data_IF_025700761000
#
_entry.id   IF_025700761000
#
_cell.length_a   1.000
_cell.length_b   1.000
_cell.length_c   1.000
_cell.angle_alpha   90.00
_cell.angle_beta   90.00
_cell.angle_gamma   90.00
#
_symmetry.space_group_name_H-M   'P 1'
#
loop_
_entity.id
_entity.type
_entity.pdbx_description
1 polymer ?
#
# COMPACT_ATOMS: atom_id res chain seq x y z
N UNK A 1 15.96 22.07 -0.90
CA UNK A 1 15.55 20.80 -1.10
C UNK A 1 16.33 19.62 -0.91
N UNK A 2 16.44 18.32 -0.51
CA UNK A 2 17.36 17.07 -0.32
C UNK A 2 16.96 16.47 -1.63
N UNK A 3 17.53 16.35 -2.96
CA UNK A 3 16.92 14.91 -3.45
C UNK A 3 17.27 13.04 -2.91
N UNK A 4 16.31 12.51 -2.38
CA UNK A 4 16.58 11.69 -1.86
C UNK A 4 17.40 10.43 -2.81
N UNK A 5 17.67 10.17 -3.59
CA UNK A 5 18.52 9.26 -4.21
C UNK A 5 19.91 9.03 -3.86
N UNK A 6 20.46 9.47 -3.15
CA UNK A 6 21.80 8.65 -2.28
C UNK A 6 21.43 8.37 -1.07
N UNK A 7 20.43 8.49 -0.65
CA UNK A 7 20.14 8.09 0.82
C UNK A 7 20.00 6.72 0.75
N UNK A 8 20.06 6.25 1.96
CA UNK A 8 19.66 4.69 2.19
C UNK A 8 19.59 4.58 3.92
N UNK A 9 17.95 4.91 3.91
CA UNK A 9 17.25 4.50 5.09
C UNK A 9 16.83 3.22 5.04
N UNK A 10 16.83 2.57 6.56
CA UNK A 10 16.72 1.51 6.79
C UNK A 10 15.15 1.26 6.72
N UNK A 11 14.15 0.24 6.52
CA UNK A 11 13.02 -0.29 6.98
C UNK A 11 12.64 0.14 8.40
N UNK A 12 11.61 1.04 8.15
CA UNK A 12 10.73 1.41 9.69
C UNK A 12 9.44 0.58 9.87
N UNK A 13 9.02 -0.31 10.99
CA UNK A 13 7.80 -0.52 11.25
C UNK A 13 6.47 0.67 11.16
N UNK A 14 5.47 0.30 10.16
CA UNK A 14 4.70 1.05 10.01
C UNK A 14 4.00 1.46 11.30
N UNK A 15 3.27 2.60 11.75
CA UNK A 15 2.39 3.15 12.34
C UNK A 15 1.03 2.49 11.98
N UNK A 16 0.18 2.49 13.08
CA UNK A 16 -1.31 1.65 13.05
C UNK A 16 -2.12 2.62 12.38
N UNK A 17 -2.78 2.49 11.75
CA UNK A 17 -4.06 2.85 11.29
C UNK A 17 -4.67 2.89 11.81
N UNK A 18 -5.03 2.50 12.96
CA UNK A 18 -6.06 2.50 14.01
C UNK A 18 -5.51 3.39 15.22
N UNK A 19 -6.62 4.81 15.21
CA UNK A 19 -6.09 6.06 16.73
C UNK A 19 -7.42 5.61 18.05
N UNK A 20 -8.09 4.23 17.44
CA UNK A 20 -9.21 4.73 18.64
C UNK A 20 -9.28 2.98 19.51
N UNK A 21 -10.24 2.83 20.36
CA UNK A 21 -10.04 1.10 21.13
C UNK A 21 -9.92 0.49 20.56
N UNK A 22 -10.44 0.13 18.97
CA UNK A 22 -10.80 -0.90 18.35
C UNK A 22 -9.55 -1.42 18.26
N UNK A 23 -8.25 -0.78 17.88
CA UNK A 23 -6.53 -1.45 18.18
C UNK A 23 -6.66 -2.47 18.89
N UNK A 24 -6.90 -2.72 20.22
CA UNK A 24 -6.98 -4.04 21.00
C UNK A 24 -7.68 -4.77 20.58
N UNK A 25 -8.90 -4.61 19.99
CA UNK A 25 -9.72 -6.04 19.68
C UNK A 25 -9.40 -7.23 18.92
N UNK A 26 -10.06 -8.25 19.41
CA UNK A 26 -9.13 -9.50 18.32
C UNK A 26 -9.94 -9.42 16.82
N UNK A 27 -8.88 -9.15 15.82
CA UNK A 27 -9.10 -9.14 14.61
C UNK A 27 -9.87 -10.80 13.74
N UNK A 28 -10.89 -10.74 14.04
CA UNK A 28 -11.92 -12.26 13.34
C UNK A 28 -12.59 -11.58 11.71
N UNK A 29 -11.29 -11.91 10.77
CA UNK A 29 -11.25 -11.99 9.41
C UNK A 29 -12.61 -13.45 8.77
N UNK A 30 -13.47 -12.95 8.19
CA UNK A 30 -14.75 -13.91 7.36
C UNK A 30 -13.61 -14.50 6.61
N UNK A 31 -14.17 -16.04 6.78
CA UNK A 31 -13.56 -17.59 5.94
C UNK A 31 -13.16 -17.42 4.81
N UNK A 32 -14.22 -16.64 3.48
CA UNK A 32 -14.53 -16.64 2.47
C UNK A 32 -13.47 -15.56 1.91
N UNK A 33 -13.43 -14.18 2.79
CA UNK A 33 -11.80 -13.74 2.46
C UNK A 33 -10.90 -14.47 2.67
N UNK A 34 -10.75 -15.19 3.35
CA UNK A 34 -8.85 -16.19 3.20
C UNK A 34 -8.93 -16.99 1.68
N UNK A 35 -10.47 -17.35 1.58
CA UNK A 35 -10.01 -18.30 0.51
C UNK A 35 -10.40 -17.40 -0.72
N UNK A 36 -10.42 -16.32 -1.16
CA UNK A 36 -10.53 -15.00 -2.08
C UNK A 36 -9.65 -14.63 -1.92
N UNK A 37 -8.79 -14.42 -0.88
CA UNK A 37 -7.47 -13.77 -0.90
C UNK A 37 -6.38 -14.54 -1.55
N UNK A 38 -6.48 -16.22 -0.49
CA UNK A 38 -5.48 -16.91 -0.95
C UNK A 38 -5.26 -17.01 -2.96
N UNK A 39 -6.33 -17.32 -2.86
CA UNK A 39 -6.46 -17.54 -4.54
C UNK A 39 -5.82 -16.35 -5.77
N UNK A 40 -6.10 -14.94 -5.07
CA UNK A 40 -6.08 -13.92 -5.61
C UNK A 40 -4.58 -13.75 -5.84
N UNK A 41 -3.86 -13.95 -4.82
CA UNK A 41 -2.54 -13.78 -4.20
C UNK A 41 -1.78 -14.82 -4.90
N UNK A 42 -2.08 -15.92 -5.13
CA UNK A 42 -1.20 -16.98 -5.74
C UNK A 42 -1.34 -16.90 -7.50
N UNK A 43 -2.37 -16.43 -7.77
CA UNK A 43 -2.67 -16.18 -9.31
C UNK A 43 -1.67 -14.85 -9.40
N UNK A 44 -1.84 -13.72 -9.10
CA UNK A 44 -0.92 -12.41 -8.84
C UNK A 44 0.92 -13.46 -9.40
N UNK A 45 0.98 -13.63 -7.50
CA UNK A 45 2.62 -14.29 -7.85
C UNK A 45 3.07 -15.19 -8.87
N UNK A 46 2.09 -16.50 -9.03
CA UNK A 46 2.56 -16.86 -10.54
C UNK A 46 2.35 -15.68 -11.84
N UNK A 47 1.88 -15.03 -12.22
CA UNK A 47 2.38 -14.04 -13.28
C UNK A 47 3.42 -13.34 -12.87
N UNK A 48 3.83 -12.75 -11.30
CA UNK A 48 4.24 -12.19 -11.27
C UNK A 48 5.86 -12.89 -11.60
N UNK A 49 5.96 -14.21 -11.19
CA UNK A 49 7.12 -15.17 -11.60
C UNK A 49 7.46 -15.34 -13.14
N UNK A 50 6.63 -15.99 -13.78
CA UNK A 50 6.19 -15.99 -15.67
C UNK A 50 6.61 -14.66 -16.28
N UNK A 51 6.78 -13.55 -15.33
CA UNK A 51 7.06 -12.23 -15.86
C UNK A 51 5.41 -11.76 -16.93
N UNK A 52 4.44 -12.31 -16.63
CA UNK A 52 3.70 -11.90 -17.08
C UNK A 52 2.45 -10.36 -16.42
N UNK A 53 3.31 -9.18 -16.85
CA UNK A 53 3.21 -8.02 -16.02
C UNK A 53 1.81 -7.35 -17.70
N UNK A 54 0.69 -7.61 -16.80
CA UNK A 54 -0.28 -6.76 -16.92
C UNK A 54 -1.24 -5.97 -16.32
N UNK A 55 -2.02 -5.12 -16.82
CA UNK A 55 -2.88 -4.41 -15.43
C UNK A 55 -4.22 -5.50 -14.89
N UNK A 56 -4.09 -6.39 -15.89
CA UNK A 56 -5.56 -7.18 -15.82
C UNK A 56 -4.77 -8.64 -14.63
N UNK A 57 -3.73 -8.75 -14.44
CA UNK A 57 -2.81 -9.73 -13.54
C UNK A 57 -2.34 -9.17 -12.50
N UNK A 58 -2.58 -8.05 -12.59
CA UNK A 58 -1.69 -7.48 -11.14
C UNK A 58 -3.16 -6.73 -10.00
N UNK A 59 -3.36 -7.77 -9.18
CA UNK A 59 -4.80 -6.98 -8.45
C UNK A 59 -4.79 -5.74 -7.43
N UNK A 60 -5.44 -5.07 -7.54
CA UNK A 60 -6.00 -4.09 -6.44
C UNK A 60 -6.55 -4.16 -4.97
N UNK A 61 -6.32 -4.23 -4.57
CA UNK A 61 -7.09 -5.08 -3.15
C UNK A 61 -8.12 -3.58 -2.95
N UNK A 62 -9.00 -2.98 -2.79
CA UNK A 62 -9.77 -2.57 -2.09
C UNK A 62 -10.98 -2.81 -0.79
N UNK A 63 -10.88 -2.20 0.00
CA UNK A 63 -11.88 -2.25 1.20
C UNK A 63 -12.87 -1.05 0.57
N UNK A 64 -14.31 -1.15 0.50
CA UNK A 64 -15.00 0.07 0.73
C UNK A 64 -15.98 -0.17 1.15
N UNK A 65 -16.51 0.56 1.81
CA UNK A 65 -17.44 0.77 2.88
C UNK A 65 -18.08 2.16 3.49
N UNK A 66 -18.98 1.82 4.53
CA UNK A 66 -19.40 3.22 5.29
C UNK A 66 -18.14 3.69 6.33
N UNK A 67 -18.53 4.68 7.44
CA UNK A 67 -17.45 5.16 8.14
C UNK A 67 -17.69 4.19 9.64
N UNK A 68 -16.85 3.93 10.03
CA UNK A 68 -16.54 2.77 11.47
C UNK A 68 -16.55 1.25 11.08
N UNK A 69 -16.99 0.49 9.81
CA UNK A 69 -17.27 -0.75 9.47
C UNK A 69 -15.84 -1.34 9.49
N UNK A 70 -14.89 -0.59 10.30
CA UNK A 70 -13.81 -1.67 10.34
C UNK A 70 -12.70 -1.76 8.79
N UNK A 71 -12.61 -0.70 7.91
CA UNK A 71 -11.98 -0.51 6.72
C UNK A 71 -10.30 -0.37 6.79
N UNK A 72 -10.57 0.49 8.24
CA UNK A 72 -8.62 0.39 8.38
C UNK A 72 -8.24 -0.40 9.26
N UNK A 73 -9.03 -1.45 9.56
CA UNK A 73 -8.83 -2.55 10.75
C UNK A 73 -8.47 -3.42 9.56
N UNK A 74 -9.32 -4.05 8.45
CA UNK A 74 -8.45 -4.98 7.59
C UNK A 74 -7.52 -4.58 6.67
N UNK A 75 -7.43 -3.14 6.33
CA UNK A 75 -5.61 -3.03 5.79
C UNK A 75 -4.61 -2.84 6.58
N UNK A 76 -5.12 -2.54 8.02
CA UNK A 76 -3.58 -2.63 8.75
C UNK A 76 -3.16 -3.98 9.39
N UNK A 77 -4.20 -5.18 9.27
CA UNK A 77 -4.09 -6.84 9.67
C UNK A 77 -3.88 -7.21 8.16
N UNK A 78 -3.85 -6.54 6.53
CA UNK A 78 -3.53 -7.13 5.34
C UNK A 78 -2.71 -7.62 5.49
N UNK A 79 -1.53 -7.93 5.90
CA UNK A 79 -0.28 -8.78 5.67
C UNK A 79 -0.61 -9.73 6.71
N UNK A 80 -1.40 -10.03 8.05
CA UNK A 80 -1.33 -11.00 8.83
C UNK A 80 -2.40 -12.23 7.96
N UNK A 81 -3.58 -11.27 7.49
CA UNK A 81 -4.66 -12.29 6.64
C UNK A 81 -4.06 -12.82 4.84
N UNK A 82 -3.03 -12.33 4.34
CA UNK A 82 -2.64 -12.82 3.38
C UNK A 82 -1.88 -13.77 3.15
N UNK A 83 -1.30 -14.34 4.83
CA UNK A 83 0.10 -14.96 5.61
C UNK A 83 -1.21 -16.52 5.63
N UNK A 84 -1.79 -15.86 6.66
CA UNK A 84 -2.96 -16.23 7.35
C UNK A 84 -4.13 -17.39 5.79
N UNK A 85 -4.58 -16.73 4.41
CA UNK A 85 -5.12 -17.11 3.49
C UNK A 85 -4.48 -18.47 3.14
N UNK A 86 -2.95 -18.31 2.47
CA UNK A 86 -2.37 -19.63 2.16
C UNK A 86 -2.12 -20.72 3.35
N UNK A 87 -2.42 -20.57 4.37
CA UNK A 87 -2.47 -21.52 5.68
C UNK A 87 -2.64 -22.93 5.31
N UNK A 88 -3.72 -23.51 4.40
CA UNK A 88 -4.30 -24.16 3.92
C UNK A 88 -3.32 -25.22 2.57
N UNK A 89 -2.53 -24.54 2.19
CA UNK A 89 -2.29 -24.90 0.50
C UNK A 89 -0.76 -25.42 1.44
N UNK A 90 -0.03 -26.86 1.12
CA UNK A 90 0.97 -27.26 1.24
C UNK A 90 1.80 -27.33 0.44
N UNK A 91 2.03 -26.62 -0.31
CA UNK A 91 2.53 -26.32 -2.16
C UNK A 91 3.85 -25.74 -1.54
N UNK A 92 4.84 -26.79 -2.24
CA UNK A 92 5.91 -25.30 -2.24
C UNK A 92 5.66 -23.93 -2.77
N UNK A 93 4.90 -23.25 -3.45
CA UNK A 93 4.39 -22.19 -4.14
C UNK A 93 4.20 -21.02 -3.07
N UNK A 94 2.85 -22.06 -2.28
CA UNK A 94 2.14 -21.01 -1.38
C UNK A 94 3.67 -21.55 -0.10
N UNK A 95 4.34 -22.04 0.00
CA UNK A 95 5.03 -21.47 0.94
C UNK A 95 6.48 -20.23 1.13
N UNK A 96 6.44 -20.98 -0.28
CA UNK A 96 7.45 -19.28 -0.94
C UNK A 96 6.54 -18.14 -0.84
N UNK A 97 5.02 -17.88 -1.19
CA UNK A 97 4.72 -17.03 -1.04
C UNK A 97 4.00 -16.44 0.44
N UNK A 98 3.92 -17.34 1.36
CA UNK A 98 3.76 -16.97 2.79
C UNK A 98 5.57 -16.51 3.24
N UNK A 99 6.37 -17.19 2.78
CA UNK A 99 7.52 -16.60 3.39
C UNK A 99 7.82 -15.14 2.82
N UNK A 100 7.55 -15.15 1.74
CA UNK A 100 7.47 -13.63 0.83
C UNK A 100 7.02 -12.64 1.40
N UNK A 101 5.48 -12.67 1.86
CA UNK A 101 4.62 -11.73 2.61
C UNK A 101 4.91 -11.98 4.24
N UNK A 102 5.56 -12.79 4.82
CA UNK A 102 5.90 -12.66 6.04
C UNK A 102 7.05 -11.71 6.00
N UNK A 103 8.24 -11.51 5.14
CA UNK A 103 9.24 -10.31 4.90
C UNK A 103 8.58 -9.27 4.49
N UNK A 104 7.76 -9.16 4.29
CA UNK A 104 7.29 -8.04 3.25
C UNK A 104 7.49 -6.40 4.14
N UNK A 105 7.78 -5.50 2.97
CA UNK A 105 7.88 -4.40 3.82
C UNK A 105 6.62 -3.88 3.36
N UNK A 106 5.97 -3.30 4.52
CA UNK A 106 4.43 -2.81 4.94
C UNK A 106 4.86 -0.84 4.78
N UNK A 107 3.94 -0.67 3.95
CA UNK A 107 3.75 0.75 4.00
C UNK A 107 1.94 1.49 4.37
N UNK A 108 2.22 2.01 5.65
CA UNK A 108 1.01 2.87 6.00
C UNK A 108 0.64 4.06 5.44
N UNK A 109 0.27 4.26 4.60
CA UNK A 109 0.16 5.39 4.26
C UNK A 109 -1.80 5.48 4.41
N UNK A 110 -1.74 6.94 5.36
CA UNK A 110 -2.97 7.25 5.56
C UNK A 110 -3.49 8.89 5.04
N UNK A 111 -4.65 9.07 4.44
CA UNK A 111 -5.29 10.23 4.34
C UNK A 111 -6.47 10.78 5.23
N UNK A 112 -6.45 9.75 6.17
CA UNK A 112 -7.71 9.85 7.06
C UNK A 112 -7.18 11.13 8.17
N UNK A 113 -8.10 11.75 9.08
CA UNK A 113 -8.12 12.66 9.83
C UNK A 113 -6.60 12.93 10.65
N UNK A 114 -6.30 14.43 9.95
CA UNK A 114 -5.20 14.84 10.62
C UNK A 114 -3.77 14.11 9.72
N UNK A 115 -4.17 13.52 8.81
CA UNK A 115 -3.47 13.10 7.55
C UNK A 115 -3.65 13.81 5.96
N UNK A 116 -4.88 14.07 5.65
CA UNK A 116 -5.32 14.61 4.71
C UNK A 116 -4.29 15.38 3.88
N UNK A 117 -4.72 15.40 2.54
CA UNK A 117 -3.86 15.70 1.24
C UNK A 117 -3.17 17.53 1.58
N UNK A 118 -2.52 17.54 1.43
CA UNK A 118 -1.72 19.08 2.06
C UNK A 118 -1.90 19.91 1.02
N UNK A 119 -2.38 21.41 1.21
CA UNK A 119 -2.97 22.64 0.13
C UNK A 119 -1.33 22.29 -0.93
N UNK A 120 -0.07 22.14 -0.29
CA UNK A 120 0.86 22.00 -1.49
C UNK A 120 0.91 20.64 -1.61
N UNK A 121 -0.27 19.73 -1.60
CA UNK A 121 0.18 18.31 -2.58
C UNK A 121 -0.47 18.51 -3.77
N UNK A 122 -0.05 18.99 -4.68
CA UNK A 122 -1.21 18.98 -5.91
C UNK A 122 -0.75 17.64 -6.50
N UNK A 123 -0.13 16.83 -5.99
CA UNK A 123 -0.45 15.24 -7.23
C UNK A 123 -0.03 14.46 -5.79
N UNK A 124 -1.21 13.71 -5.91
CA UNK A 124 -1.62 12.82 -4.33
C UNK A 124 -0.85 11.71 -4.69
N UNK A 125 -0.48 11.00 -5.81
CA UNK A 125 1.09 9.88 -5.78
C UNK A 125 2.00 10.33 -4.97
N UNK A 126 2.66 11.54 -5.50
CA UNK A 126 4.16 12.13 -4.58
C UNK A 126 3.71 12.40 -2.96
N UNK A 127 2.37 12.74 -2.93
CA UNK A 127 1.83 12.67 -1.29
C UNK A 127 1.87 11.14 -0.97
N UNK A 128 1.61 10.13 -1.55
CA UNK A 128 1.62 9.15 -1.02
C UNK A 128 3.55 8.48 -0.62
N UNK A 129 4.55 8.71 -1.65
CA UNK A 129 5.88 8.75 -1.49
C UNK A 129 6.35 9.65 -0.04
N UNK A 130 5.66 11.00 0.05
CA UNK A 130 5.96 12.02 1.32
C UNK A 130 5.68 10.98 2.52
N UNK A 131 4.76 10.52 2.55
CA UNK A 131 4.10 9.64 3.83
C UNK A 131 4.89 8.50 3.67
N UNK A 132 5.27 7.43 2.48
CA UNK A 132 6.42 6.64 2.63
C UNK A 132 7.44 6.64 3.67
N UNK A 133 8.10 8.04 2.76
CA UNK A 133 9.42 8.63 3.75
C UNK A 133 9.40 9.48 4.75
N UNK A 134 8.25 9.56 5.75
CA UNK A 134 7.76 10.13 6.74
C UNK A 134 8.03 8.77 7.54
N UNK A 135 7.40 7.87 7.02
CA UNK A 135 7.51 6.01 7.49
C UNK A 135 9.39 5.96 7.97
N UNK A 136 9.33 5.60 7.15
CA UNK A 136 11.25 6.15 7.50
C UNK A 136 11.96 6.78 8.37
N UNK A 137 11.33 7.91 8.82
CA UNK A 137 12.01 8.78 9.58
C UNK A 137 10.90 9.40 10.88
N UNK A 138 11.01 8.11 11.63
CA UNK A 138 9.82 8.28 13.15
C UNK A 138 10.02 9.55 14.01
N UNK A 139 11.28 9.76 13.79
CA UNK A 139 10.94 11.26 14.87
C UNK A 139 11.08 12.50 13.79
N UNK A 140 10.29 12.73 12.80
CA UNK A 140 10.30 13.38 12.04
C UNK A 140 8.41 13.54 11.97
N UNK A 141 7.99 15.14 10.88
CA UNK A 141 6.66 15.23 10.63
C UNK A 141 6.61 16.00 9.33
N UNK A 142 5.46 16.06 8.84
CA UNK A 142 5.02 16.35 7.16
C UNK A 142 6.05 17.57 7.06
N UNK A 143 5.94 18.26 8.45
CA UNK A 143 6.28 19.69 7.75
C UNK A 143 7.88 19.89 7.71
N UNK A 144 8.78 18.48 8.17
CA UNK A 144 10.28 18.31 8.44
C UNK A 144 10.50 18.04 6.87
N UNK A 145 9.51 16.99 6.16
CA UNK A 145 9.34 16.23 4.50
C UNK A 145 8.73 17.18 3.52
N UNK A 146 7.81 18.34 3.68
CA UNK A 146 7.81 19.30 2.96
C UNK A 146 9.20 19.98 2.97
N UNK A 147 9.51 20.80 4.58
CA UNK A 147 10.51 21.46 3.69
C UNK A 147 12.49 20.92 3.10
N UNK A 148 12.35 19.89 3.65
CA UNK A 148 13.57 19.39 3.57
C UNK A 148 13.91 18.44 2.26
N UNK A 149 12.70 17.84 1.78
CA UNK A 149 13.36 17.17 0.48
C UNK A 149 12.04 17.61 -0.75
N UNK A 150 12.34 17.44 -1.85
CA UNK A 150 11.73 17.17 -3.22
C UNK A 150 10.38 15.96 -2.90
N UNK A 151 9.45 16.39 -2.92
CA UNK A 151 8.38 15.30 -2.83
C UNK A 151 8.79 14.07 -4.39
N UNK A 152 9.00 12.62 -3.47
CA UNK A 152 9.81 11.47 -4.26
C UNK A 152 8.13 10.92 -4.74
N UNK A 153 8.92 10.13 -6.03
CA UNK A 153 7.68 9.45 -6.33
C UNK A 153 7.87 7.56 -5.10
N UNK A 154 7.13 7.10 -5.04
CA UNK A 154 7.05 5.35 -3.88
C UNK A 154 8.05 4.51 -4.42
N UNK A 155 8.40 4.43 -6.00
CA UNK A 155 9.52 3.71 -6.45
C UNK A 155 11.00 4.20 -5.43
N UNK A 156 11.01 5.66 -5.46
CA UNK A 156 12.16 5.98 -5.17
C UNK A 156 12.40 5.77 -3.27
N UNK A 157 11.99 6.24 -2.99
CA UNK A 157 11.29 5.30 -1.76
C UNK A 157 12.07 4.00 -1.58
N UNK A 158 11.09 3.53 -2.37
CA UNK A 158 11.38 1.58 -2.40
C UNK A 158 13.31 1.39 -2.49
N UNK A 159 13.47 2.22 -3.56
CA UNK A 159 15.21 2.11 -3.65
C UNK A 159 16.01 2.99 -2.99
N UNK A 160 15.67 3.66 -2.15
CA UNK A 160 16.52 4.05 -1.00
C UNK A 160 16.31 2.72 0.20
N UNK A 161 15.25 2.05 0.65
CA UNK A 161 15.14 0.91 1.51
C UNK A 161 15.93 -0.13 0.62
N UNK A 162 16.17 -0.19 -0.24
CA UNK A 162 16.69 -1.66 -0.87
C UNK A 162 17.83 -1.48 -1.31
N UNK A 163 18.74 -0.13 -1.20
CA UNK A 163 19.72 -0.10 -1.30
C UNK A 163 20.57 0.22 1.01
N UNK A 164 19.93 0.35 1.36
CA UNK A 164 19.75 0.34 2.51
C UNK A 164 19.85 -1.28 3.12
N UNK A 165 19.27 -2.09 2.78
CA UNK A 165 18.90 -3.36 2.85
C UNK A 165 19.83 -4.00 2.13
N UNK A 166 20.50 -4.01 1.02
CA UNK A 166 21.48 -4.36 0.00
C UNK A 166 20.66 -5.49 -0.74
N UNK A 167 19.71 -5.36 -1.46
CA UNK A 167 18.68 -6.38 -1.70
C UNK A 167 18.07 -5.84 -3.28
N UNK A 168 18.18 -6.81 -3.97
CA UNK A 168 17.55 -6.08 -5.40
C UNK A 168 15.64 -6.57 -5.78
N UNK A 169 15.44 -5.18 -6.20
CA UNK A 169 14.43 -4.82 -6.30
C UNK A 169 13.12 -6.24 -6.91
N UNK A 170 13.89 -7.18 -7.33
CA UNK A 170 12.89 -8.75 -8.05
C UNK A 170 12.63 -9.22 -6.61
N UNK A 171 14.30 -9.07 -5.84
CA UNK A 171 13.89 -10.24 -4.12
C UNK A 171 12.87 -9.78 -3.62
N UNK A 172 12.35 -8.47 -3.48
CA UNK A 172 11.76 -7.16 -1.96
C UNK A 172 10.12 -7.83 -2.64
N UNK A 173 9.39 -7.69 -1.88
CA UNK A 173 8.11 -7.91 -1.77
C UNK A 173 7.42 -6.70 -0.68
N UNK A 174 6.64 -6.37 -1.04
CA UNK A 174 5.69 -4.87 -0.75
C UNK A 174 4.60 -4.71 -0.46
N UNK A 175 4.19 -4.38 0.89
CA UNK A 175 2.72 -4.19 0.64
C UNK A 175 2.11 -2.76 0.83
N UNK A 176 1.37 -2.14 -0.04
CA UNK A 176 0.95 -0.87 -0.05
C UNK A 176 0.04 -0.80 0.43
N UNK A 177 -0.40 -0.01 1.37
CA UNK A 177 -1.67 -0.01 2.22
C UNK A 177 -1.46 1.72 1.60
N UNK A 178 -2.80 2.42 1.24
CA UNK A 178 -3.58 3.81 0.98
C UNK A 178 -4.81 3.52 1.87
N UNK A 179 -4.71 4.00 3.14
CA UNK A 179 -5.94 4.00 3.44
C UNK A 179 -6.55 5.92 3.65
N UNK A 180 -7.70 5.97 3.36
CA UNK A 180 -8.91 6.97 2.73
C UNK A 180 -8.58 7.72 1.64
N UNK A 181 -8.50 6.70 0.67
CA UNK A 181 -8.40 7.30 -1.07
C UNK A 181 -9.64 7.94 -1.19
N UNK A 182 -10.60 7.64 -0.26
CA UNK A 182 -11.59 9.07 -0.98
C UNK A 182 -11.62 10.38 -0.51
N UNK A 183 -10.34 10.41 -0.19
CA UNK A 183 -9.53 11.77 -0.01
C UNK A 183 -9.38 12.85 -1.43
N UNK A 184 -9.03 11.77 -2.40
CA UNK A 184 -8.62 12.26 -3.62
C UNK A 184 -9.81 12.77 -4.37
N UNK A 185 -10.88 12.37 -3.99
CA UNK A 185 -11.88 12.95 -5.05
C UNK A 185 -12.47 14.04 -4.82
N UNK A 186 -12.50 14.75 -5.94
CA UNK A 186 -13.23 15.74 -5.85
C UNK A 186 -14.68 16.03 -6.78
N UNK A 187 -15.11 14.92 -7.60
CA UNK A 187 -16.40 14.89 -8.48
C UNK A 187 -16.51 13.64 -8.05
N UNK A 188 -17.83 13.18 -8.58
CA UNK A 188 -18.84 12.05 -8.80
C UNK A 188 -18.08 11.36 -10.26
N UNK A 189 -17.37 12.21 -10.96
CA UNK A 189 -16.93 11.70 -12.29
C UNK A 189 -15.05 10.97 -11.89
N UNK A 190 -14.67 10.92 -10.83
CA UNK A 190 -12.82 11.12 -10.76
C UNK A 190 -12.83 10.09 -11.62
N UNK A 191 -14.03 8.46 -10.96
CA UNK A 191 -13.54 7.44 -11.60
C UNK A 191 -13.42 7.08 -13.42
N UNK A 192 -13.63 8.06 -13.62
CA UNK A 192 -14.28 8.05 -15.66
C UNK A 192 -12.93 9.29 -15.87
N UNK A 193 -12.98 10.27 -15.30
CA UNK A 193 -11.67 11.67 -15.63
C UNK A 193 -10.63 10.95 -15.35
N UNK A 194 -9.99 10.71 -16.22
CA UNK A 194 -8.39 10.16 -16.57
C UNK A 194 -7.70 11.16 -16.42
N UNK A 195 -7.94 12.20 -16.21
CA UNK A 195 -7.00 13.39 -15.76
C UNK A 195 -7.43 13.82 -14.52
N UNK A 196 -8.61 13.17 -13.58
CA UNK A 196 -8.47 13.28 -11.82
C UNK A 196 -7.12 12.45 -10.85
N UNK A 197 -7.01 13.86 -10.03
CA UNK A 197 -6.66 13.35 -9.29
C UNK A 197 -6.56 11.68 -8.29
N UNK A 198 -7.71 11.52 -8.40
CA UNK A 198 -8.26 9.83 -8.16
C UNK A 198 -7.66 8.85 -8.96
N UNK A 199 -8.17 8.61 -10.50
CA UNK A 199 -7.68 8.32 -11.50
C UNK A 199 -5.92 7.49 -11.54
N UNK A 200 -5.78 8.89 -11.92
CA UNK A 200 -4.42 8.89 -11.53
C UNK A 200 -3.54 8.53 -10.87
N UNK A 201 -4.15 8.69 -9.33
CA UNK A 201 -2.83 8.06 -8.28
C UNK A 201 -3.49 6.65 -8.48
N UNK A 202 -4.52 5.84 -8.31
CA UNK A 202 -4.96 4.55 -8.82
C UNK A 202 -4.19 4.11 -9.88
N UNK A 203 -4.08 4.74 -11.06
CA UNK A 203 -3.85 4.43 -12.30
C UNK A 203 -2.04 3.99 -11.45
N UNK A 204 -1.50 5.15 -11.11
CA UNK A 204 0.07 4.72 -11.03
C UNK A 204 0.79 4.00 -9.99
N UNK A 205 -0.28 4.20 -9.04
CA UNK A 205 -0.55 2.50 -8.01
C UNK A 205 -0.37 1.09 -8.82
N UNK A 206 -1.07 1.17 -9.85
CA UNK A 206 -0.96 -0.09 -10.55
C UNK A 206 0.37 -0.19 -11.52
N UNK A 207 0.87 1.07 -12.19
CA UNK A 207 2.31 1.86 -12.97
C UNK A 207 3.15 1.07 -11.91
N UNK A 208 3.21 1.06 -10.70
CA UNK A 208 4.05 0.78 -9.32
C UNK A 208 4.33 -0.52 -9.34
N UNK A 209 3.86 -1.13 -9.35
CA UNK A 209 3.60 -2.81 -9.48
C UNK A 209 3.96 -3.35 -10.67
N UNK A 210 4.00 -2.90 -12.18
CA UNK A 210 4.35 -3.39 -13.31
C UNK A 210 5.82 -3.52 -12.86
N UNK A 211 6.73 -2.99 -12.38
CA UNK A 211 8.02 -3.15 -12.08
C UNK A 211 8.45 -4.23 -11.36
N UNK A 212 9.74 -4.23 -11.14
CA UNK A 212 10.22 -5.52 -10.52
C UNK A 212 9.67 -5.95 -9.13
N UNK A 213 9.24 -5.32 -8.45
CA UNK A 213 9.09 -5.41 -7.16
C UNK A 213 7.99 -6.33 -7.01
N UNK A 214 7.49 -7.33 -6.30
CA UNK A 214 6.26 -8.10 -5.89
C UNK A 214 5.92 -6.98 -5.26
N UNK A 215 4.73 -5.87 -6.05
CA UNK A 215 4.30 -4.94 -4.88
C UNK A 215 2.34 -5.39 -4.44
N UNK A 216 1.46 -5.47 -3.64
CA UNK A 216 0.31 -5.51 -3.70
C UNK A 216 0.06 -4.74 -2.72
N UNK A 217 -0.54 -3.95 -3.68
CA UNK A 217 -1.51 -2.58 -3.30
C UNK A 217 -2.84 -2.83 -2.78
N UNK A 218 -2.93 -2.01 -1.48
CA UNK A 218 -4.34 -2.40 -1.01
C UNK A 218 -4.57 -0.69 -0.12
N UNK A 219 -6.08 -0.71 -0.78
CA UNK A 219 -6.58 1.16 -0.62
C UNK A 219 -7.98 0.49 -0.08
N UNK A 220 -7.98 1.75 0.83
CA UNK A 220 -9.42 1.74 1.22
C UNK A 220 -9.96 2.98 1.02
N UNK A 221 -11.17 2.99 0.79
CA UNK A 221 -12.18 4.56 0.90
C UNK A 221 -13.26 3.95 1.22
N UNK A 222 -13.79 5.41 2.39
CA UNK A 222 -15.31 5.59 2.34
C UNK A 222 -16.19 6.06 1.61
N UNK A 223 -17.18 5.10 1.56
CA UNK A 223 -18.59 4.80 0.10
C UNK A 223 -19.94 5.67 1.14
N UNK A 224 -20.30 6.31 0.42
CA UNK A 224 -21.60 7.14 1.23
C UNK A 224 -22.69 6.44 0.42
N UNK A 225 -22.73 6.09 -0.74
CA UNK A 225 -23.99 5.87 -1.98
C UNK A 225 -23.38 4.26 -2.72
N UNK A 226 -23.86 3.60 -3.64
CA UNK A 226 -23.62 2.34 -4.43
C UNK A 226 -22.73 2.31 -4.91
N UNK A 227 -21.86 1.19 -5.00
CA UNK A 227 -20.81 1.19 -5.96
C UNK A 227 -21.35 0.54 -7.54
#
# INVERSE_FOLDING_TARGET
>A
MISIAWLGLPMQKPKDLLRSSGVHWEYQPDQQMHEILGKALMEHYINFNDSHKDKSTIPTYLFLSGAGTGKSRNANEFRKTAVESLSSDDSELASTLRTRLSGAWVFNVSFETGNSIRYDESNPYLAIGNRMLLQLLPSEDMGYISRNFVPPEPLDVLKIVAKHEKRDLGEITVILVVDGLHAMLESSLDGRTETSPFYQTLSSIGDLALGKIFLIPCCTATITGPV
#
